data_IF_086836803475
#
_entry.id   IF_086836803475
#
_cell.length_a   1.000
_cell.length_b   1.000
_cell.length_c   1.000
_cell.angle_alpha   90.00
_cell.angle_beta   90.00
_cell.angle_gamma   90.00
#
_symmetry.space_group_name_H-M   'P 1'
#
loop_
_entity.id
_entity.type
_entity.pdbx_description
1 polymer ?
#
# COMPACT_ATOMS: atom_id res chain seq x y z
N UNK A 1 7.61 -19.99 -7.82
CA UNK A 1 7.16 -19.53 -6.94
C UNK A 1 7.58 -17.74 -6.84
N UNK A 2 6.14 -17.30 -7.15
CA UNK A 2 7.29 -16.15 -6.59
C UNK A 2 6.92 -15.37 -5.52
N UNK A 3 8.57 -14.91 -4.82
CA UNK A 3 8.58 -14.16 -4.15
C UNK A 3 7.70 -13.57 -3.22
N UNK A 4 7.54 -13.36 -2.11
CA UNK A 4 6.21 -12.75 -1.22
C UNK A 4 6.94 -11.12 -1.45
N UNK A 5 5.97 -10.00 -1.84
CA UNK A 5 6.07 -8.96 -1.92
C UNK A 5 7.19 -8.27 -0.77
N UNK A 6 8.57 -8.30 -0.95
CA UNK A 6 9.00 -7.46 -0.53
C UNK A 6 8.89 -5.80 0.45
N UNK A 7 8.34 -5.98 1.35
CA UNK A 7 8.24 -4.87 2.08
C UNK A 7 9.26 -4.77 3.37
N UNK A 8 9.73 -3.81 3.83
CA UNK A 8 10.32 -3.16 4.40
C UNK A 8 10.08 -1.92 5.14
N UNK A 9 9.66 -1.54 6.15
CA UNK A 9 9.71 -0.28 7.35
C UNK A 9 11.12 -0.06 7.34
N UNK A 10 11.54 1.15 6.57
CA UNK A 10 13.06 1.56 7.36
C UNK A 10 12.87 2.85 8.20
N UNK A 11 11.59 3.50 8.07
CA UNK A 11 11.57 4.49 8.88
C UNK A 11 10.28 4.45 9.64
N UNK A 12 9.67 5.05 10.88
CA UNK A 12 8.23 4.67 11.31
C UNK A 12 8.10 6.09 11.94
N UNK A 13 6.78 6.45 11.74
CA UNK A 13 6.59 8.04 12.27
C UNK A 13 6.20 7.95 13.74
N UNK A 14 6.62 6.86 14.65
CA UNK A 14 6.74 6.44 15.78
C UNK A 14 8.33 7.30 16.33
N UNK A 15 9.53 6.97 15.14
CA UNK A 15 10.87 8.16 15.54
C UNK A 15 10.60 9.36 14.89
N UNK A 16 10.07 9.47 13.84
CA UNK A 16 9.92 10.99 12.90
C UNK A 16 8.86 11.27 12.45
N UNK A 17 8.80 12.56 12.19
CA UNK A 17 7.20 12.79 11.67
C UNK A 17 6.75 12.14 9.97
N UNK A 18 7.45 11.18 9.23
CA UNK A 18 6.88 10.62 8.45
C UNK A 18 7.78 9.08 8.36
N UNK A 19 6.56 8.25 7.57
CA UNK A 19 6.83 6.75 7.09
C UNK A 19 7.80 6.74 6.52
N UNK A 20 8.73 5.90 6.40
CA UNK A 20 9.23 5.45 4.73
C UNK A 20 9.39 4.07 4.91
N UNK A 21 8.72 3.19 3.67
CA UNK A 21 8.92 1.97 2.96
C UNK A 21 9.89 2.12 1.95
N UNK A 22 10.44 0.70 2.04
CA UNK A 22 10.94 -0.09 0.76
C UNK A 22 10.31 -0.84 0.08
N UNK A 23 9.67 -0.76 -0.92
CA UNK A 23 9.10 -2.01 -1.70
C UNK A 23 10.10 -2.75 -2.90
N UNK A 24 9.96 -3.77 -3.25
CA UNK A 24 10.23 -4.70 -4.57
C UNK A 24 8.76 -4.42 -5.02
N UNK A 25 8.78 -4.25 -6.10
CA UNK A 25 7.29 -4.26 -7.03
C UNK A 25 8.25 -4.99 -8.25
N UNK A 26 7.23 -6.22 -8.15
CA UNK A 26 7.45 -7.54 -9.20
C UNK A 26 7.36 -6.72 -10.52
N UNK A 27 7.62 -7.73 -11.99
CA UNK A 27 7.57 -7.82 -13.27
C UNK A 27 5.49 -7.78 -12.70
N UNK A 28 4.84 -6.90 -13.56
CA UNK A 28 3.58 -6.88 -14.15
C UNK A 28 2.81 -6.43 -12.98
N UNK A 29 3.23 -5.90 -11.40
CA UNK A 29 2.63 -5.65 -10.33
C UNK A 29 1.96 -4.71 -10.87
N UNK A 30 0.65 -4.08 -10.03
CA UNK A 30 -0.06 -2.68 -10.08
C UNK A 30 -1.08 -2.35 -9.14
N UNK A 31 -0.89 -1.79 -8.81
CA UNK A 31 -2.42 -1.10 -7.70
C UNK A 31 -4.04 -0.33 -8.66
N UNK A 32 -4.76 -0.40 -8.06
CA UNK A 32 -5.94 -0.03 -8.49
C UNK A 32 -5.66 1.23 -8.58
N UNK A 33 -6.40 2.41 -8.98
CA UNK A 33 -6.55 3.50 -9.37
C UNK A 33 -7.10 3.94 -8.19
N UNK A 34 -6.52 5.02 -6.95
CA UNK A 34 -6.87 5.24 -5.41
C UNK A 34 -6.07 6.49 -5.40
N UNK A 35 -6.85 7.11 -4.15
CA UNK A 35 -6.41 7.99 -3.43
C UNK A 35 -5.93 8.10 -1.89
N UNK A 36 -5.25 9.02 -1.43
CA UNK A 36 -5.33 9.19 0.15
C UNK A 36 -5.38 9.89 0.42
N UNK A 37 -6.48 10.82 1.71
CA UNK A 37 -7.25 11.73 1.91
C UNK A 37 -6.20 12.56 2.95
N UNK A 38 -5.66 11.86 3.68
CA UNK A 38 -4.76 12.09 4.62
C UNK A 38 -3.40 12.40 4.79
N UNK A 39 -2.63 12.26 4.13
CA UNK A 39 -1.24 12.15 3.65
C UNK A 39 -0.48 12.12 1.96
N UNK A 40 0.48 13.07 1.84
CA UNK A 40 1.05 12.80 0.62
C UNK A 40 2.23 11.57 0.81
N UNK A 41 2.01 10.64 -0.37
CA UNK A 41 2.80 9.42 -1.22
C UNK A 41 3.79 10.27 -1.91
N UNK A 42 5.50 10.10 -1.33
CA UNK A 42 6.56 10.33 -2.72
C UNK A 42 7.25 8.62 -2.92
N UNK A 43 7.10 8.62 -4.26
CA UNK A 43 7.86 7.33 -5.15
C UNK A 43 9.11 7.75 -5.32
N UNK A 44 10.09 7.20 -4.60
CA UNK A 44 11.55 7.75 -5.19
C UNK A 44 12.02 6.11 -5.36
N UNK A 45 12.24 6.44 -6.89
CA UNK A 45 13.24 4.55 -7.75
C UNK A 45 14.68 4.89 -7.24
N UNK A 46 14.57 3.26 -6.62
CA UNK A 46 16.31 3.25 -6.06
C UNK A 46 16.52 2.67 -7.75
N UNK A 47 15.73 1.13 -7.97
CA UNK A 47 16.52 0.43 -9.06
C UNK A 47 15.59 0.38 -9.61
N UNK A 48 15.57 -0.06 -10.93
CA UNK A 48 14.64 -0.45 -12.16
C UNK A 48 14.08 0.95 -12.93
N UNK A 49 12.54 0.54 -13.13
CA UNK A 49 11.24 1.84 -13.69
C UNK A 49 10.42 1.29 -13.16
N UNK A 50 9.73 2.24 -12.82
CA UNK A 50 7.90 2.57 -12.53
C UNK A 50 7.43 3.22 -13.25
N UNK A 51 6.39 2.68 -13.64
CA UNK A 51 5.21 3.72 -14.24
C UNK A 51 3.98 4.29 -13.26
N UNK A 52 3.76 5.51 -12.95
CA UNK A 52 3.18 6.30 -12.19
C UNK A 52 2.06 6.98 -12.32
N UNK A 53 0.73 6.15 -12.35
CA UNK A 53 -0.69 7.06 -12.93
C UNK A 53 -0.72 8.38 -12.06
N UNK A 54 -0.89 9.43 -12.27
CA UNK A 54 -0.88 10.62 -12.18
C UNK A 54 -2.09 11.51 -11.90
N UNK A 55 -3.54 11.27 -11.89
CA UNK A 55 -4.71 12.47 -12.36
C UNK A 55 -4.66 12.15 -13.71
N UNK A 56 -4.52 12.56 -14.54
CA UNK A 56 -4.58 12.25 -15.82
C UNK A 56 -3.28 12.14 -16.74
N UNK A 57 -2.31 12.43 -15.84
CA UNK A 57 -0.87 11.88 -16.57
C UNK A 57 -0.74 10.70 -16.11
N UNK A 58 0.55 9.83 -17.16
CA UNK A 58 1.49 8.94 -17.02
C UNK A 58 2.68 9.15 -16.95
N UNK A 59 3.12 8.80 -15.39
CA UNK A 59 4.84 9.29 -15.42
C UNK A 59 5.73 7.84 -15.43
N UNK A 60 6.39 8.20 -15.83
CA UNK A 60 7.72 6.94 -16.24
C UNK A 60 8.78 7.08 -15.48
N UNK A 61 9.22 6.55 -14.58
CA UNK A 61 10.20 7.22 -13.62
C UNK A 61 11.47 5.98 -13.85
N UNK A 62 12.63 6.13 -13.57
CA UNK A 62 13.99 5.51 -13.66
C UNK A 62 14.35 5.95 -12.98
N UNK A 63 15.30 4.55 -12.49
CA UNK A 63 16.37 5.04 -11.11
C UNK A 63 16.98 6.64 -10.75
N UNK A 64 16.49 6.70 -9.33
CA UNK A 64 16.62 8.73 -9.10
C UNK A 64 15.75 9.19 -9.40
N UNK A 65 14.52 9.18 -9.89
CA UNK A 65 13.33 9.54 -10.51
C UNK A 65 12.50 9.53 -8.83
N UNK A 66 11.62 10.64 -8.87
CA UNK A 66 10.95 11.31 -8.23
C UNK A 66 9.14 11.50 -8.65
N UNK A 67 7.99 10.89 -7.70
CA UNK A 67 7.02 10.97 -7.91
C UNK A 67 6.30 11.40 -6.70
N UNK A 68 5.45 13.15 -6.10
CA UNK A 68 4.59 13.02 -5.60
C UNK A 68 3.47 12.73 -5.57
N UNK A 69 2.82 12.56 -4.93
CA UNK A 69 0.89 12.30 -4.89
C UNK A 69 0.61 12.89 -3.56
N UNK A 70 -0.05 14.35 -3.71
CA UNK A 70 -0.34 14.85 -3.04
C UNK A 70 -1.95 14.18 -2.29
N UNK A 71 -2.39 14.72 -0.98
CA UNK A 71 -3.50 14.18 -0.76
C UNK A 71 -4.86 14.67 -1.74
N UNK A 72 -5.83 13.62 -1.77
CA UNK A 72 -6.82 13.66 -2.96
C UNK A 72 -6.57 13.39 -4.28
N UNK A 73 -5.25 13.38 -4.62
CA UNK A 73 -4.40 13.21 -5.79
C UNK A 73 -4.57 11.55 -6.30
N UNK A 74 -5.37 11.08 -7.34
CA UNK A 74 -5.73 9.84 -7.91
C UNK A 74 -4.45 9.43 -8.49
N UNK A 75 -4.21 8.20 -8.24
CA UNK A 75 -2.93 7.24 -8.66
C UNK A 75 -2.60 6.48 -8.48
N UNK A 76 -1.84 5.54 -9.36
CA UNK A 76 -1.56 4.35 -9.45
C UNK A 76 -0.04 3.82 -9.92
N UNK A 77 0.87 2.74 -9.22
CA UNK A 77 2.08 2.30 -9.77
C UNK A 77 1.18 1.14 -10.05
N UNK A 78 2.90 0.76 -11.49
CA UNK A 78 2.68 -0.12 -11.99
C UNK A 78 4.45 -0.84 -12.29
N UNK A 79 4.86 -1.75 -12.41
CA UNK A 79 5.62 -2.25 -12.74
C UNK A 79 5.45 -2.76 -14.18
N UNK A 80 5.90 -2.35 -15.30
CA UNK A 80 5.69 -2.56 -16.63
C UNK A 80 6.92 -3.25 -17.16
N UNK A 81 8.12 -3.62 -16.97
CA UNK A 81 9.57 -4.12 -17.44
C UNK A 81 9.40 -5.28 -16.74
N UNK A 82 10.18 -6.18 -17.41
CA UNK A 82 10.23 -7.47 -17.04
C UNK A 82 11.01 -8.02 -16.03
N UNK A 83 12.21 -6.85 -15.06
CA UNK A 83 12.67 -6.95 -14.26
C UNK A 83 12.12 -6.10 -12.71
N UNK A 84 12.53 -6.23 -11.65
CA UNK A 84 11.75 -6.20 -10.02
C UNK A 84 12.46 -4.56 -10.41
N UNK A 85 11.38 -4.08 -9.72
CA UNK A 85 11.96 -2.44 -9.23
C UNK A 85 11.66 -2.41 -7.89
N UNK A 86 12.99 -1.16 -7.26
CA UNK A 86 12.96 -1.28 -6.05
C UNK A 86 12.91 0.26 -5.46
N UNK A 87 11.43 0.48 -5.15
CA UNK A 87 11.24 2.02 -4.50
C UNK A 87 11.28 2.41 -2.73
N UNK A 88 10.92 3.69 -2.58
CA UNK A 88 10.80 3.95 -1.26
C UNK A 88 9.59 4.79 -1.91
N UNK A 89 8.81 4.28 -0.28
CA UNK A 89 7.50 4.89 -0.90
C UNK A 89 8.05 6.16 0.86
N UNK A 90 7.67 7.24 0.66
CA UNK A 90 7.69 8.61 2.00
C UNK A 90 5.84 8.62 2.06
N UNK A 91 5.70 8.61 3.21
CA UNK A 91 4.32 9.05 3.84
C UNK A 91 4.46 10.37 4.79
N UNK A 92 3.77 11.31 4.17
CA UNK A 92 4.00 12.54 5.09
C UNK A 92 2.51 13.67 5.02
N UNK A 93 2.20 13.56 6.44
CA UNK A 93 2.49 13.17 7.62
C UNK A 93 3.11 11.51 7.68
N UNK A 94 3.38 11.05 8.66
CA UNK A 94 3.67 9.27 8.76
C UNK A 94 1.94 8.97 9.21
N UNK A 95 2.06 7.76 9.27
CA UNK A 95 0.78 7.49 9.52
C UNK A 95 1.15 5.88 9.87
N UNK A 96 0.76 5.74 11.32
CA UNK A 96 1.29 4.35 11.78
C UNK A 96 -0.32 3.36 11.37
N UNK A 97 -1.12 3.56 10.82
CA UNK A 97 -1.99 2.57 9.91
C UNK A 97 -1.55 2.01 9.15
N UNK A 98 -1.46 3.02 7.97
CA UNK A 98 -0.67 2.62 6.88
C UNK A 98 0.38 1.73 6.89
N UNK A 99 1.65 2.38 8.21
CA UNK A 99 2.76 1.01 8.21
C UNK A 99 2.24 -0.12 8.94
N UNK A 100 1.28 -0.32 9.60
CA UNK A 100 0.51 -1.87 9.68
C UNK A 100 -0.08 -2.11 8.70
N UNK A 101 -0.95 -1.50 7.79
CA UNK A 101 -1.92 -1.93 6.77
C UNK A 101 -0.49 -2.97 5.93
N UNK A 102 0.74 -2.09 5.63
CA UNK A 102 1.91 -2.88 4.90
C UNK A 102 2.62 -3.61 5.51
N UNK A 103 2.81 -4.02 6.66
CA UNK A 103 3.33 -4.71 7.40
C UNK A 103 2.47 -6.12 7.42
N UNK A 104 1.37 -6.20 8.18
CA UNK A 104 0.17 -6.95 7.99
C UNK A 104 0.10 -8.05 6.94
N UNK A 105 0.03 -6.76 5.03
CA UNK A 105 -0.02 -7.08 3.97
C UNK A 105 0.82 -8.41 3.89
N UNK A 106 2.29 -7.93 4.21
CA UNK A 106 3.69 -8.67 3.78
C UNK A 106 3.66 -9.97 4.65
N UNK A 107 3.25 -10.18 5.79
CA UNK A 107 2.76 -11.23 6.97
C UNK A 107 1.91 -12.06 6.09
N UNK A 108 0.64 -11.68 5.92
CA UNK A 108 -0.29 -12.41 5.21
C UNK A 108 0.36 -13.39 3.79
N UNK A 109 1.23 -12.20 3.18
CA UNK A 109 1.26 -12.62 2.07
C UNK A 109 2.76 -13.89 2.26
N UNK A 110 3.29 -13.67 2.82
CA UNK A 110 4.42 -14.77 3.47
C UNK A 110 3.76 -15.87 4.23
N UNK A 111 2.29 -15.67 4.65
CA UNK A 111 1.69 -16.81 5.22
C UNK A 111 0.68 -17.55 4.27
N UNK A 112 0.96 -16.93 2.80
CA UNK A 112 -0.06 -17.73 1.93
C UNK A 112 -1.20 -17.21 1.73
N UNK A 113 -1.38 -16.27 2.35
CA UNK A 113 -3.02 -15.79 3.26
C UNK A 113 -2.99 -14.73 2.05
N UNK A 114 -2.49 -14.19 0.70
CA UNK A 114 -2.87 -13.39 0.10
C UNK A 114 -2.71 -13.54 -1.39
N UNK A 115 -3.09 -12.98 -2.34
CA UNK A 115 -2.93 -13.72 -3.89
C UNK A 115 -1.75 -13.23 -4.33
N UNK A 116 -1.71 -13.78 -5.41
CA UNK A 116 0.34 -13.11 -5.78
C UNK A 116 -0.08 -11.56 -6.63
N UNK A 117 -1.10 -11.60 -6.89
CA UNK A 117 -1.10 -9.84 -6.78
C UNK A 117 -1.16 -9.37 -5.29
N UNK A 118 -0.99 -9.48 -4.14
CA UNK A 118 -0.77 -8.65 -3.05
C UNK A 118 -2.33 -8.83 -2.11
N UNK A 119 -3.07 -9.17 -2.90
CA UNK A 119 -4.65 -9.13 -2.11
C UNK A 119 -4.81 -10.14 -1.17
N UNK A 120 -5.05 -9.50 0.05
CA UNK A 120 -5.83 -10.85 0.72
C UNK A 120 -6.76 -11.35 0.76
N UNK A 121 -7.00 -12.92 0.88
CA UNK A 121 -7.79 -13.64 0.65
C UNK A 121 -8.89 -13.85 1.22
N UNK A 122 -8.80 -13.33 2.68
CA UNK A 122 -10.18 -13.00 3.73
C UNK A 122 -10.41 -11.45 3.47
N UNK A 123 -11.55 -11.70 3.14
CA UNK A 123 -13.11 -10.59 3.34
C UNK A 123 -12.22 -9.59 4.29
N UNK A 124 -12.41 -10.29 5.88
CA UNK A 124 -12.18 -9.32 6.78
C UNK A 124 -10.41 -8.22 6.75
N UNK A 125 -9.88 -9.63 6.29
CA UNK A 125 -8.48 -8.49 5.86
C UNK A 125 -8.09 -7.78 4.71
N UNK A 126 -8.69 -7.64 3.82
CA UNK A 126 -8.88 -6.94 2.71
C UNK A 126 -9.39 -5.63 3.28
N UNK A 127 -10.57 -5.90 3.74
CA UNK A 127 -11.37 -4.25 4.72
C UNK A 127 -10.87 -3.52 5.63
N UNK A 128 -9.82 -4.53 6.59
CA UNK A 128 -9.06 -3.93 7.36
C UNK A 128 -7.93 -3.12 6.93
N UNK A 129 -7.13 -3.94 5.21
CA UNK A 129 -6.42 -3.19 4.71
C UNK A 129 -6.53 -2.05 4.09
N UNK A 130 -7.59 -1.73 3.21
CA UNK A 130 -8.18 -0.71 2.47
C UNK A 130 -8.70 0.44 4.09
N UNK A 131 -9.35 -0.29 4.73
CA UNK A 131 -9.32 0.75 5.78
C UNK A 131 -8.35 1.59 6.52
N UNK A 132 -7.00 0.89 7.09
CA UNK A 132 -5.94 0.92 7.78
C UNK A 132 -5.08 2.11 6.38
N UNK A 133 -4.87 1.43 5.35
CA UNK A 133 -4.08 2.58 4.20
C UNK A 133 -4.60 3.60 3.60
N UNK A 134 -5.77 4.18 4.37
CA UNK A 134 -6.30 5.34 3.89
C UNK A 134 -7.16 5.11 2.54
N UNK A 135 -6.79 3.85 1.87
CA UNK A 135 -6.93 4.09 0.19
C UNK A 135 -8.36 4.33 0.31
N UNK A 136 -8.81 5.35 -0.73
CA UNK A 136 -10.11 5.73 -1.50
C UNK A 136 -10.53 4.89 -2.75
N UNK A 137 -11.36 4.49 -3.43
CA UNK A 137 -11.22 3.50 -4.30
C UNK A 137 -12.04 5.11 -5.51
N UNK A 138 -12.02 4.98 -6.42
CA UNK A 138 -12.57 5.54 -7.94
C UNK A 138 -13.61 4.98 -8.17
N UNK A 139 -14.36 5.81 -8.97
CA UNK A 139 -15.79 5.15 -9.82
C UNK A 139 -16.30 4.66 -9.12
N UNK A 140 -17.57 3.60 -9.84
CA UNK A 140 -18.72 2.80 -9.71
C UNK A 140 -17.97 2.30 -7.81
N UNK A 141 -16.74 2.11 -8.05
CA UNK A 141 -15.86 1.07 -6.36
C UNK A 141 -16.31 1.82 -4.82
N UNK A 142 -16.27 3.44 -5.60
CA UNK A 142 -16.64 4.40 -4.08
C UNK A 142 -18.11 3.92 -3.43
N UNK A 143 -18.66 3.26 -4.27
CA UNK A 143 -20.33 2.81 -3.98
C UNK A 143 -20.35 2.13 -2.41
N UNK A 144 -19.10 1.04 -2.58
CA UNK A 144 -18.80 0.51 -1.67
C UNK A 144 -18.34 0.78 -0.47
N UNK A 145 -17.57 1.80 -0.49
CA UNK A 145 -16.73 2.28 1.07
C UNK A 145 -17.72 2.28 1.96
N UNK A 146 -18.84 2.70 2.06
CA UNK A 146 -19.66 2.85 3.22
C UNK A 146 -19.97 1.40 4.21
N UNK A 147 -19.76 0.28 2.79
CA UNK A 147 -19.75 -1.01 3.27
C UNK A 147 -18.39 -1.21 4.14
N UNK A 148 -17.53 -1.06 2.98
CA UNK A 148 -16.07 -1.86 3.42
C UNK A 148 -15.97 -1.23 4.87
N UNK A 149 -16.36 0.08 5.10
CA UNK A 149 -15.79 0.82 6.42
C UNK A 149 -16.53 0.52 7.45
N UNK A 150 -17.67 -0.23 7.54
CA UNK A 150 -18.56 -0.81 8.28
C UNK A 150 -17.89 -2.15 8.66
N UNK A 151 -17.88 -2.84 7.95
CA UNK A 151 -17.34 -4.46 8.27
C UNK A 151 -15.45 -3.90 8.18
N UNK A 152 -14.79 -3.35 8.13
CA UNK A 152 -13.94 -2.74 8.67
C UNK A 152 -13.90 -2.53 9.96
N UNK A 153 -14.46 -1.91 10.60
CA UNK A 153 -15.19 -1.75 12.10
C UNK A 153 -15.47 -2.76 12.70
N UNK A 154 -16.40 -3.56 12.42
CA UNK A 154 -17.06 -4.77 12.98
C UNK A 154 -15.72 -5.52 13.29
N UNK A 155 -14.33 -5.85 12.27
CA UNK A 155 -13.27 -6.41 12.54
C UNK A 155 -12.47 -6.13 13.65
N UNK A 156 -12.45 -4.98 13.48
CA UNK A 156 -11.78 -3.74 14.81
C UNK A 156 -12.56 -4.26 15.98
N UNK A 157 -13.76 -4.34 16.04
CA UNK A 157 -14.79 -4.45 17.34
C UNK A 157 -14.27 -6.34 17.36
N UNK A 158 -14.34 -6.78 17.04
CA UNK A 158 -14.27 -8.51 17.25
C UNK A 158 -12.71 -8.49 17.46
N UNK A 159 -12.06 -8.20 17.40
CA UNK A 159 -10.36 -7.83 17.74
C UNK A 159 -9.41 -8.12 17.00
N UNK A 160 -9.63 -8.63 15.46
CA UNK A 160 -9.15 -9.37 14.42
C UNK A 160 -7.57 -8.05 13.89
N UNK A 161 -7.71 -6.58 14.24
CA UNK A 161 -7.02 -6.20 13.73
C UNK A 161 -5.64 -6.22 15.08
N UNK A 162 -6.40 -5.80 16.44
CA UNK A 162 -5.39 -6.32 17.45
C UNK A 162 -4.44 -7.90 16.91
N UNK A 163 -5.27 -9.17 16.79
CA UNK A 163 -4.19 -10.12 16.32
C UNK A 163 -3.43 -10.14 15.13
N UNK A 164 -4.12 -9.51 14.34
CA UNK A 164 -2.53 -9.27 12.96
C UNK A 164 -1.58 -8.35 13.74
N UNK A 165 -1.98 -6.81 14.31
CA UNK A 165 -0.65 -6.61 14.99
C UNK A 165 0.18 -6.86 15.58
N UNK A 166 -0.23 -7.95 16.23
CA UNK A 166 0.12 -8.77 17.44
C UNK A 166 1.48 -10.42 16.46
N UNK A 167 0.30 -10.34 15.60
CA UNK A 167 1.36 -11.28 14.46
C UNK A 167 2.27 -10.63 13.80
N UNK A 168 1.89 -9.34 12.66
CA UNK A 168 2.85 -9.59 11.84
C UNK A 168 3.63 -7.90 12.16
N UNK A 169 3.08 -7.50 13.50
CA UNK A 169 3.69 -5.50 13.39
C UNK A 169 4.48 -5.63 14.46
N UNK A 170 4.59 -6.62 15.22
CA UNK A 170 5.65 -6.38 16.65
C UNK A 170 6.79 -7.42 16.49
#
# INVERSE_FOLDING_TARGET
MRTPHYIKLINSVDNTNNSIIELNILPGEKTPWHYHTFFSETFTVLQGTLQVGKGKHILHLQQGDVAIINPNEKHYYHNVSNEECVVTTTIDPGNKNFENALLILKGLAKDGLASDAGTPRKFSDLVLFVYLSNSRMIGFQKIAEPLFNFFAKAAIKEGQLKKLIQKYCD
#
